data_IF_849594333723
#
_entry.id   IF_849594333723
#
_cell.length_a   1.000
_cell.length_b   1.000
_cell.length_c   1.000
_cell.angle_alpha   90.00
_cell.angle_beta   90.00
_cell.angle_gamma   90.00
#
_symmetry.space_group_name_H-M   'P 1'
#
loop_
_entity.id
_entity.type
_entity.pdbx_description
1 polymer ?
#
# COMPACT_ATOMS: atom_id res chain seq x y z
N UNK A 1 9.10 -7.66 8.39
CA UNK A 1 8.13 -7.40 8.34
C UNK A 1 7.16 -7.66 7.32
N UNK A 2 7.47 -6.68 6.50
CA UNK A 2 6.98 -7.03 4.89
C UNK A 2 7.36 -8.14 4.11
N UNK A 3 8.73 -8.30 4.97
CA UNK A 3 8.99 -9.64 3.98
C UNK A 3 8.17 -11.27 3.74
N UNK A 4 7.70 -11.13 5.31
CA UNK A 4 6.70 -12.23 5.48
C UNK A 4 5.38 -12.21 4.64
N UNK A 5 5.00 -11.06 4.60
CA UNK A 5 3.54 -11.05 3.51
C UNK A 5 3.55 -11.24 2.47
N UNK A 6 2.35 -12.24 1.99
CA UNK A 6 2.18 -12.88 1.20
C UNK A 6 1.24 -12.88 -0.03
N UNK A 7 0.99 -13.32 -1.18
CA UNK A 7 -0.17 -12.83 -1.94
C UNK A 7 -1.34 -13.18 -1.36
N UNK A 8 -2.04 -12.36 -1.17
CA UNK A 8 -3.88 -12.39 -0.77
C UNK A 8 -4.01 -12.25 0.96
N UNK A 9 -2.79 -11.91 1.33
CA UNK A 9 -3.07 -11.77 3.03
C UNK A 9 -3.34 -10.17 2.61
N UNK A 10 -3.96 -10.07 3.71
CA UNK A 10 -5.07 -8.41 4.37
C UNK A 10 -4.27 -7.32 4.36
N UNK A 11 -4.72 -6.90 3.82
CA UNK A 11 -4.03 -5.44 3.92
C UNK A 11 -4.79 -3.94 4.05
N UNK A 12 -4.31 -2.66 5.11
CA UNK A 12 -4.86 -1.63 5.24
C UNK A 12 -4.37 -0.75 4.76
N UNK A 13 -4.74 0.25 3.73
CA UNK A 13 -4.36 1.91 4.00
C UNK A 13 -5.13 2.93 4.42
N UNK A 14 -4.16 3.48 5.17
CA UNK A 14 -4.99 4.62 6.36
C UNK A 14 -4.39 6.12 5.67
N UNK A 15 -5.00 6.99 5.77
CA UNK A 15 -4.65 8.75 5.41
C UNK A 15 -5.32 9.27 5.65
N UNK A 16 -5.66 10.57 5.00
CA UNK A 16 -6.11 11.87 4.97
C UNK A 16 -6.21 12.75 3.46
N UNK A 17 -7.16 11.90 2.96
CA UNK A 17 -7.67 12.61 1.48
C UNK A 17 -8.40 13.61 2.13
N UNK A 18 -7.11 14.87 1.27
CA UNK A 18 -8.21 16.29 1.36
C UNK A 18 -7.95 17.03 3.05
N UNK A 19 -7.86 16.05 4.05
CA UNK A 19 -7.67 17.07 5.67
C UNK A 19 -8.86 16.99 5.94
N UNK A 20 -10.20 16.27 5.59
CA UNK A 20 -11.19 16.86 5.24
C UNK A 20 -11.86 15.16 6.63
N UNK A 21 -10.88 14.28 7.04
CA UNK A 21 -11.14 12.99 8.02
C UNK A 21 -10.08 12.18 7.30
N UNK A 22 -10.03 11.03 8.24
CA UNK A 22 -9.08 9.99 7.68
C UNK A 22 -10.03 8.79 7.05
N UNK A 23 -9.27 8.80 6.37
CA UNK A 23 -9.89 7.39 5.25
C UNK A 23 -9.45 6.26 5.82
N UNK A 24 -9.95 5.05 5.57
CA UNK A 24 -9.55 3.64 5.28
C UNK A 24 -9.48 2.82 4.41
N UNK A 25 -8.91 2.42 3.49
CA UNK A 25 -9.11 1.76 2.68
C UNK A 25 -8.57 0.00 2.66
N UNK A 26 -9.68 -1.02 2.27
CA UNK A 26 -9.11 -2.18 2.76
C UNK A 26 -8.59 -3.11 1.49
N UNK A 27 -8.05 -3.93 0.81
CA UNK A 27 -7.52 -4.96 -0.38
C UNK A 27 -6.35 -6.14 0.65
N UNK A 28 -5.88 -6.85 -0.20
CA UNK A 28 -4.63 -7.75 -0.39
C UNK A 28 -3.69 -7.04 -0.60
N UNK A 29 -2.61 -7.77 -0.67
CA UNK A 29 -1.09 -7.81 -1.19
C UNK A 29 -1.78 -9.03 -2.73
N UNK A 30 -1.75 -8.06 -3.73
CA UNK A 30 -2.17 -8.99 -5.16
C UNK A 30 -0.66 -9.28 -5.52
N UNK A 31 0.28 -8.48 -5.68
CA UNK A 31 1.55 -9.14 -6.21
C UNK A 31 2.72 -8.51 -5.16
N UNK A 32 3.93 -8.91 -5.28
CA UNK A 32 5.08 -9.21 -4.69
C UNK A 32 6.17 -9.06 -5.62
N UNK A 33 7.62 -8.07 -4.90
CA UNK A 33 8.85 -8.06 -6.16
C UNK A 33 8.24 -7.11 -7.59
N UNK A 34 7.84 -6.67 -7.09
CA UNK A 34 7.23 -5.48 -8.56
C UNK A 34 8.59 -4.83 -8.71
N UNK A 35 9.25 -4.72 -9.59
CA UNK A 35 9.77 -3.88 -10.10
C UNK A 35 9.56 -3.05 -11.44
N UNK A 36 8.75 -1.66 -11.21
CA UNK A 36 8.31 -1.02 -12.36
C UNK A 36 9.80 0.22 -12.59
N UNK A 37 10.86 -0.34 -12.72
CA UNK A 37 12.12 0.66 -13.30
C UNK A 37 12.01 2.17 -12.50
N UNK A 38 11.63 2.13 -11.67
CA UNK A 38 11.50 3.55 -11.20
C UNK A 38 12.47 4.02 -10.37
N UNK A 39 13.65 3.17 -9.70
CA UNK A 39 14.84 3.55 -9.34
C UNK A 39 15.70 2.34 -8.79
N UNK A 40 16.62 2.72 -7.71
CA UNK A 40 18.08 1.76 -7.01
C UNK A 40 17.08 0.81 -6.30
N UNK A 41 15.90 1.21 -5.97
CA UNK A 41 14.93 0.67 -5.28
C UNK A 41 13.49 -0.17 -5.05
N UNK A 42 13.38 -1.15 -6.29
CA UNK A 42 12.54 -1.68 -6.74
C UNK A 42 12.21 -3.16 -6.03
N UNK A 43 11.28 -3.14 -5.10
CA UNK A 43 10.51 -4.43 -4.74
C UNK A 43 9.48 -3.84 -3.72
N UNK A 44 8.28 -3.53 -4.74
CA UNK A 44 7.07 -2.94 -4.69
C UNK A 44 5.95 -3.89 -4.21
N UNK A 45 5.45 -4.09 -2.98
CA UNK A 45 4.09 -4.38 -2.51
C UNK A 45 3.28 -4.40 -3.67
N UNK A 46 2.55 -4.72 -4.24
CA UNK A 46 1.36 -4.33 -4.95
C UNK A 46 -0.07 -4.50 -4.02
N UNK A 47 -0.94 -3.90 -4.32
CA UNK A 47 -2.52 -3.91 -3.29
C UNK A 47 -3.77 -3.42 -4.80
N UNK A 48 -4.67 -4.15 -3.97
CA UNK A 48 -5.90 -3.79 -4.60
C UNK A 48 -6.71 -2.70 -3.48
N UNK A 49 -6.14 -2.33 -2.47
CA UNK A 49 -6.88 -1.06 -1.78
C UNK A 49 -7.01 -0.36 -2.41
N UNK A 50 -7.91 0.75 -2.31
CA UNK A 50 -8.32 1.59 -3.28
C UNK A 50 -7.06 2.94 -2.45
N UNK A 51 -6.17 3.25 -3.25
CA UNK A 51 -5.35 4.20 -2.84
C UNK A 51 -5.73 5.96 -3.90
N UNK A 52 -5.58 6.86 -3.14
CA UNK A 52 -6.29 8.25 -3.53
C UNK A 52 -5.47 8.82 -3.17
N UNK A 53 -5.42 10.36 -3.54
CA UNK A 53 -4.98 11.66 -3.09
C UNK A 53 -4.72 11.97 -1.78
N UNK A 54 -3.98 11.20 -0.94
CA UNK A 54 -3.84 11.95 0.78
C UNK A 54 -3.95 10.76 1.53
N UNK A 55 -4.16 9.27 1.06
CA UNK A 55 -3.58 8.11 1.42
C UNK A 55 -2.26 7.70 0.62
N UNK A 56 -2.04 8.04 -0.58
CA UNK A 56 -0.93 8.05 -1.23
C UNK A 56 0.39 8.22 -0.99
N UNK A 57 0.78 9.17 0.51
CA UNK A 57 1.98 8.85 1.24
C UNK A 57 1.85 7.99 2.54
N UNK A 58 0.60 7.82 2.62
CA UNK A 58 0.26 6.67 4.02
C UNK A 58 0.36 5.19 4.15
N UNK A 59 1.00 4.75 5.66
CA UNK A 59 1.38 3.68 5.98
C UNK A 59 0.12 2.19 4.98
N UNK A 60 0.93 1.32 4.71
CA UNK A 60 0.32 0.24 4.30
C UNK A 60 0.37 -0.46 5.89
N UNK A 61 -0.85 -1.00 6.26
CA UNK A 61 -0.54 -2.00 6.98
C UNK A 61 -1.28 -3.50 7.16
N UNK A 62 -0.43 -4.73 7.91
CA UNK A 62 -0.90 -5.90 7.55
C UNK A 62 -1.89 -6.57 9.15
N UNK A 63 -2.88 -6.79 9.29
CA UNK A 63 -3.80 -7.76 9.94
C UNK A 63 -3.71 -7.49 11.15
N UNK A 64 -2.52 -7.39 11.85
CA UNK A 64 -1.87 -7.38 12.95
C UNK A 64 -1.40 -5.58 13.33
N UNK A 65 -1.80 -4.02 12.18
CA UNK A 65 -1.48 -3.21 13.13
C UNK A 65 -0.24 -2.87 12.57
N UNK A 66 0.60 -3.92 11.94
CA UNK A 66 2.22 -3.29 11.71
C UNK A 66 2.45 -2.95 10.36
N UNK A 67 3.05 -1.61 10.22
CA UNK A 67 3.85 -0.85 9.09
C UNK A 67 4.33 -2.13 8.53
N UNK A 68 3.82 -2.10 7.01
CA UNK A 68 4.05 -3.29 5.72
C UNK A 68 4.90 -2.33 4.76
N UNK A 69 5.01 -1.12 4.71
CA UNK A 69 4.99 -0.21 3.39
C UNK A 69 4.85 0.98 3.41
N UNK A 70 5.26 2.00 2.70
CA UNK A 70 5.00 3.12 1.87
C UNK A 70 3.78 3.20 0.74
N UNK A 71 2.72 3.68 0.81
CA UNK A 71 2.12 4.22 -0.72
C UNK A 71 3.24 4.94 -1.19
N UNK A 72 3.46 4.72 -2.59
CA UNK A 72 3.99 5.90 -3.17
C UNK A 72 3.35 6.15 -4.55
N UNK A 73 2.94 5.33 -5.38
CA UNK A 73 2.89 5.30 -6.68
C UNK A 73 1.13 4.64 -6.71
N UNK A 74 0.31 4.90 -7.92
CA UNK A 74 -0.80 4.51 -8.35
C UNK A 74 -0.88 3.89 -9.43
N UNK A 75 -0.80 3.24 -10.16
CA UNK A 75 -0.97 2.81 -11.75
C UNK A 75 -2.29 2.55 -11.82
N UNK A 76 -3.17 3.98 -12.38
CA UNK A 76 -3.97 3.41 -12.88
C UNK A 76 -4.04 3.95 -14.69
N UNK A 77 -4.86 2.85 -15.47
CA UNK A 77 -5.33 3.46 -16.71
C UNK A 77 -5.51 5.34 -17.30
#
# INVERSE_FOLDING_TARGET
DSSKMRVGDWVMAIGNPFGLGGTVTVGIVSARNRDINSGPYDDFIQTDAAINRGNSDGPLFNSAGEVIGINTAIISP
#
